data_IF_305990785516
#
_entry.id   IF_305990785516
#
_cell.length_a   1.000
_cell.length_b   1.000
_cell.length_c   1.000
_cell.angle_alpha   90.00
_cell.angle_beta   90.00
_cell.angle_gamma   90.00
#
_symmetry.space_group_name_H-M   'P 1'
#
loop_
_entity.id
_entity.type
_entity.pdbx_description
1 polymer ?
#
# COMPACT_ATOMS: atom_id res chain seq x y z
N UNK A 1 -7.81 7.80 -3.46
CA UNK A 1 -8.03 8.74 -2.60
C UNK A 1 -6.95 9.78 -1.69
N UNK A 2 -7.28 10.85 -2.34
CA UNK A 2 -6.11 12.00 -1.84
C UNK A 2 -6.31 12.49 -0.86
N UNK A 3 -7.67 12.41 -0.52
CA UNK A 3 -8.05 14.25 0.49
C UNK A 3 -8.17 15.34 -0.20
N UNK A 4 -7.90 15.45 -1.63
CA UNK A 4 -8.34 16.54 -2.38
C UNK A 4 -9.16 16.45 -3.24
N UNK A 5 -9.70 17.30 -3.80
CA UNK A 5 -10.59 17.45 -4.88
C UNK A 5 -9.70 17.52 -6.83
N UNK A 6 -10.39 16.50 -7.56
CA UNK A 6 -10.04 16.49 -8.38
C UNK A 6 -10.70 17.89 -9.25
N UNK A 7 -9.46 17.96 -10.13
CA UNK A 7 -9.99 19.02 -11.30
C UNK A 7 -10.99 18.53 -12.04
N UNK A 8 -11.70 19.47 -12.71
CA UNK A 8 -12.65 19.08 -13.61
C UNK A 8 -12.11 18.37 -15.28
N UNK A 9 -12.73 16.96 -15.40
CA UNK A 9 -12.45 16.43 -16.43
C UNK A 9 -13.81 15.92 -16.75
N UNK A 10 -13.80 15.39 -18.19
CA UNK A 10 -14.94 14.65 -19.26
C UNK A 10 -15.20 13.61 -19.34
N UNK A 11 -15.99 13.05 -18.51
CA UNK A 11 -16.20 11.24 -19.16
C UNK A 11 -17.36 10.94 -19.98
N UNK A 12 -17.77 9.35 -20.36
CA UNK A 12 -18.36 9.03 -20.88
C UNK A 12 -20.12 9.76 -19.84
N UNK A 13 -21.29 10.19 -20.56
CA UNK A 13 -22.31 10.19 -20.29
C UNK A 13 -23.20 8.56 -20.07
N UNK A 14 -23.50 8.24 -18.95
CA UNK A 14 -24.43 6.87 -18.64
C UNK A 14 -25.98 6.87 -18.70
N UNK A 15 -26.54 6.91 -19.54
CA UNK A 15 -28.00 6.56 -19.82
C UNK A 15 -28.52 5.78 -18.85
N UNK A 16 -29.35 5.68 -18.24
CA UNK A 16 -29.91 4.55 -17.71
C UNK A 16 -31.34 4.64 -18.53
N UNK A 17 -31.89 3.03 -19.19
CA UNK A 17 -32.84 3.12 -19.75
C UNK A 17 -34.24 2.16 -18.63
N UNK A 18 -33.61 1.29 -17.60
CA UNK A 18 -34.13 0.85 -16.93
C UNK A 18 -33.66 0.65 -15.45
N UNK A 19 -34.56 0.90 -14.72
CA UNK A 19 -34.06 0.20 -12.93
C UNK A 19 -34.94 -0.82 -12.60
N UNK A 20 -34.30 -2.10 -11.66
CA UNK A 20 -35.13 -2.61 -11.12
C UNK A 20 -34.37 -3.25 -9.60
N UNK A 21 -34.84 -3.46 -8.96
CA UNK A 21 -35.54 -3.40 -7.20
C UNK A 21 -35.70 -4.94 -6.71
N UNK A 22 -35.66 -4.90 -5.65
CA UNK A 22 -36.27 -5.73 -4.40
C UNK A 22 -37.61 -5.06 -4.06
N UNK A 23 -38.31 -5.45 -3.80
CA UNK A 23 -39.43 -5.16 -2.27
C UNK A 23 -38.60 -4.67 -1.07
N UNK A 24 -38.83 -3.93 -1.16
CA UNK A 24 -37.98 -2.72 0.13
C UNK A 24 -36.71 -2.46 0.01
N UNK A 25 -36.40 -1.90 -1.11
CA UNK A 25 -34.87 -1.86 -1.39
C UNK A 25 -34.09 -1.14 -0.20
N UNK A 26 -33.01 -1.80 0.07
CA UNK A 26 -31.75 -0.63 0.64
C UNK A 26 -30.93 -0.45 -0.33
N UNK A 27 -30.44 1.08 0.01
CA UNK A 27 -29.52 1.56 -0.81
C UNK A 27 -28.49 1.83 -0.11
N UNK A 28 -27.55 0.92 -0.76
CA UNK A 28 -26.29 0.75 -0.40
C UNK A 28 -24.89 1.95 -0.75
N UNK A 29 -24.24 2.74 0.04
CA UNK A 29 -23.00 4.16 -0.41
C UNK A 29 -22.12 4.12 0.60
N UNK A 30 -21.02 4.62 0.01
CA UNK A 30 -19.98 4.98 0.89
C UNK A 30 -19.00 6.36 0.02
N UNK A 31 -17.96 7.03 0.61
CA UNK A 31 -17.72 7.83 -0.25
C UNK A 31 -15.84 8.00 0.10
N UNK A 32 -15.57 8.92 -0.17
CA UNK A 32 -14.05 8.88 -0.27
C UNK A 32 -13.28 10.00 0.07
N UNK A 33 -12.38 10.41 0.44
CA UNK A 33 -11.37 11.63 0.99
C UNK A 33 -10.16 11.04 1.32
N UNK A 34 -9.93 11.76 2.75
CA UNK A 34 -8.58 11.91 3.51
C UNK A 34 -8.55 10.75 4.14
N UNK A 35 -7.42 9.70 4.13
CA UNK A 35 -7.84 8.68 4.28
C UNK A 35 -7.04 8.77 5.95
N UNK A 36 -7.72 7.63 6.80
CA UNK A 36 -8.18 6.80 6.72
C UNK A 36 -10.09 6.85 6.32
N UNK A 37 -10.33 6.24 4.91
CA UNK A 37 -11.72 6.44 4.50
C UNK A 37 -11.77 4.56 3.96
N UNK A 38 -13.26 4.07 3.89
CA UNK A 38 -14.08 2.92 4.00
C UNK A 38 -13.14 2.15 2.72
N UNK A 39 -12.59 2.76 1.25
CA UNK A 39 -11.90 2.19 0.40
C UNK A 39 -10.60 1.79 1.02
N UNK A 40 -10.11 2.58 1.60
CA UNK A 40 -8.59 2.31 2.16
C UNK A 40 -8.49 1.45 3.14
N UNK A 41 -9.72 1.15 4.24
CA UNK A 41 -9.89 -0.63 4.56
C UNK A 41 -9.91 -1.25 4.03
N UNK A 42 -10.60 -1.57 2.83
CA UNK A 42 -10.95 -2.59 2.09
C UNK A 42 -9.27 -2.67 1.12
N UNK A 43 -8.92 -1.62 1.36
CA UNK A 43 -7.62 -1.94 0.08
C UNK A 43 -6.28 -2.54 1.06
N UNK A 44 -6.46 -2.26 2.88
CA UNK A 44 -5.81 -3.01 3.88
C UNK A 44 -5.64 -4.63 3.77
N UNK A 45 -7.11 -4.89 3.99
CA UNK A 45 -7.93 -6.69 3.70
C UNK A 45 -7.54 -7.11 2.34
N UNK A 46 -7.29 -6.12 1.44
CA UNK A 46 -6.72 -6.75 -0.15
C UNK A 46 -5.26 -6.86 -0.03
N UNK A 47 -4.37 -6.38 0.66
CA UNK A 47 -3.47 -6.42 0.74
C UNK A 47 -2.91 -7.93 1.59
N UNK A 48 -3.67 -8.38 2.53
CA UNK A 48 -3.35 -9.77 2.71
C UNK A 48 -2.94 -10.78 2.10
N UNK A 49 -3.91 -10.31 0.50
CA UNK A 49 -3.69 -11.54 -0.77
C UNK A 49 -2.44 -11.23 -1.38
N UNK A 50 -1.74 -10.03 -1.62
CA UNK A 50 -0.67 -9.72 -2.29
C UNK A 50 0.35 -10.35 -1.46
N UNK A 51 0.59 -10.23 -0.10
CA UNK A 51 1.70 -10.73 0.93
C UNK A 51 2.55 -12.31 0.42
N UNK A 52 1.15 -13.22 -0.01
CA UNK A 52 1.88 -14.41 0.03
C UNK A 52 2.11 -14.67 -1.15
N UNK A 53 1.99 -13.55 -2.69
CA UNK A 53 2.62 -14.02 -3.59
C UNK A 53 3.53 -13.30 -3.90
N UNK A 54 4.04 -11.86 -3.19
CA UNK A 54 5.07 -11.59 -3.07
C UNK A 54 6.51 -12.72 -2.12
N UNK A 55 6.17 -13.00 -0.92
CA UNK A 55 7.05 -14.22 -0.51
C UNK A 55 6.98 -15.07 -1.44
N UNK A 56 6.17 -15.99 -2.29
CA UNK A 56 6.00 -16.91 -3.16
C UNK A 56 7.62 -16.54 -3.83
N UNK A 57 7.96 -15.01 -4.35
CA UNK A 57 9.11 -14.79 -5.47
C UNK A 57 10.41 -14.03 -4.67
N UNK A 58 10.48 -13.50 -3.11
CA UNK A 58 11.12 -13.08 -2.31
C UNK A 58 10.80 -13.83 -1.25
N UNK A 59 11.33 -14.89 -1.04
CA UNK A 59 10.85 -15.90 0.69
C UNK A 59 11.93 -14.86 1.63
N UNK A 60 12.53 -14.02 1.46
CA UNK A 60 13.20 -13.08 2.22
C UNK A 60 11.67 -12.02 2.72
N UNK A 61 10.66 -12.01 2.18
CA UNK A 61 10.09 -11.20 3.00
C UNK A 61 9.20 -11.74 3.78
N UNK A 62 9.21 -11.00 5.14
CA UNK A 62 8.29 -11.59 6.45
C UNK A 62 6.92 -11.09 5.99
N UNK A 63 7.01 -9.71 6.06
CA UNK A 63 5.27 -9.01 6.12
C UNK A 63 5.22 -8.05 4.77
N UNK A 64 4.55 -7.39 4.59
CA UNK A 64 4.76 -5.69 3.69
C UNK A 64 3.29 -5.55 3.90
N UNK A 65 3.68 -4.06 4.39
CA UNK A 65 2.09 -3.35 4.36
C UNK A 65 2.49 -2.45 4.16
N UNK A 66 1.19 -1.50 3.19
CA UNK A 66 0.78 -0.32 2.35
C UNK A 66 -0.64 0.56 3.25
N UNK A 67 0.25 1.37 3.83
CA UNK A 67 -0.81 2.18 5.37
C UNK A 67 -1.60 2.85 4.23
N UNK A 68 -2.91 2.96 5.09
CA UNK A 68 -3.79 3.51 4.69
C UNK A 68 -3.97 5.16 4.65
N UNK A 69 -2.77 5.79 5.38
CA UNK A 69 -2.80 7.24 5.47
C UNK A 69 -1.20 7.33 4.53
N UNK A 70 -0.51 6.19 3.52
CA UNK A 70 0.03 6.48 2.83
C UNK A 70 -1.11 6.58 1.42
N UNK A 71 -2.03 6.84 1.26
CA UNK A 71 -3.21 6.63 0.20
C UNK A 71 -3.17 5.33 -0.46
N UNK A 72 -2.95 3.97 0.68
CA UNK A 72 -3.31 2.64 0.22
C UNK A 72 -1.95 2.30 -0.63
N UNK A 73 -1.48 3.13 -1.33
CA UNK A 73 -0.67 2.36 -2.47
C UNK A 73 0.50 3.17 -2.42
N UNK A 74 0.86 4.75 -1.81
CA UNK A 74 2.19 5.51 -2.55
C UNK A 74 3.53 5.76 -1.16
N UNK A 75 2.95 4.54 -0.40
CA UNK A 75 3.79 4.13 0.84
C UNK A 75 4.05 2.75 0.92
N UNK A 76 4.97 1.82 0.67
CA UNK A 76 5.22 0.81 1.40
C UNK A 76 6.11 0.33 2.30
N UNK A 77 5.90 -0.08 3.51
CA UNK A 77 6.82 -0.96 4.64
C UNK A 77 7.09 -2.31 4.09
N UNK A 78 7.74 -2.72 4.31
CA UNK A 78 8.53 -4.03 3.77
C UNK A 78 9.69 -4.52 5.17
N UNK A 79 9.17 -5.51 5.44
CA UNK A 79 9.49 -6.55 6.86
C UNK A 79 10.74 -7.30 5.79
N UNK A 80 12.03 -7.50 6.09
CA UNK A 80 12.14 -8.37 5.22
C UNK A 80 13.63 -9.64 6.80
N UNK A 81 13.99 -10.48 6.21
CA UNK A 81 15.14 -11.05 6.74
C UNK A 81 16.49 -11.13 5.98
N UNK A 82 17.41 -10.47 6.52
CA UNK A 82 17.82 -9.65 6.15
C UNK A 82 19.86 -10.89 5.54
N UNK A 83 19.82 -11.22 4.80
CA UNK A 83 21.14 -12.30 4.51
C UNK A 83 22.45 -11.86 3.90
N UNK A 84 22.12 -10.57 3.68
CA UNK A 84 24.08 -9.96 2.23
C UNK A 84 23.60 -8.88 2.36
N UNK A 85 24.67 -7.80 2.49
CA UNK A 85 24.67 -6.48 2.20
C UNK A 85 24.18 -6.06 0.89
N UNK A 86 23.89 -4.84 0.91
CA UNK A 86 22.38 -4.84 -0.38
C UNK A 86 21.04 -5.35 -0.77
N UNK A 87 21.12 -6.23 0.29
CA UNK A 87 19.73 -6.86 -0.04
C UNK A 87 18.17 -6.20 0.15
N UNK A 88 18.40 -4.78 1.14
CA UNK A 88 16.99 -3.98 0.65
C UNK A 88 17.03 -3.50 -0.49
N UNK A 89 17.83 -3.32 -1.72
CA UNK A 89 18.19 -2.86 -2.24
C UNK A 89 17.28 -3.78 -3.58
N UNK A 90 17.81 -5.05 -3.57
CA UNK A 90 17.16 -5.71 -4.77
C UNK A 90 15.44 -5.92 -4.05
N UNK A 91 15.05 -5.91 -2.94
CA UNK A 91 13.99 -5.86 -2.50
C UNK A 91 12.87 -5.02 -3.30
N UNK A 92 13.33 -3.35 -2.89
CA UNK A 92 13.48 -2.05 -3.11
C UNK A 92 12.98 -2.48 -4.96
N UNK A 93 13.65 -2.81 -5.56
CA UNK A 93 13.58 -2.88 -7.18
C UNK A 93 12.38 -3.74 -7.49
N UNK A 94 12.14 -5.08 -6.35
CA UNK A 94 11.59 -6.03 -6.87
C UNK A 94 9.90 -5.76 -6.61
N UNK A 95 9.62 -4.53 -5.39
CA UNK A 95 8.59 -4.20 -4.95
C UNK A 95 7.84 -3.02 -6.67
N UNK A 96 9.05 -2.25 -6.91
CA UNK A 96 8.78 -1.67 -8.02
C UNK A 96 8.55 -2.53 -9.00
N UNK A 97 9.00 -3.78 -9.65
CA UNK A 97 8.78 -4.50 -10.54
C UNK A 97 8.22 -5.65 -11.09
N UNK A 98 7.70 -6.51 -10.00
CA UNK A 98 7.13 -7.31 -9.97
C UNK A 98 5.34 -7.22 -10.03
N UNK A 99 5.04 -6.68 -9.32
CA UNK A 99 3.45 -6.70 -9.05
C UNK A 99 3.04 -5.47 -9.56
N UNK A 100 1.72 -5.32 -10.60
CA UNK A 100 1.56 -3.75 -11.50
C UNK A 100 0.93 -2.92 -10.51
N UNK A 101 0.42 -3.71 -9.44
CA UNK A 101 -0.25 -2.83 -8.08
C UNK A 101 0.54 -1.89 -7.75
N UNK A 102 2.23 -2.26 -7.58
CA UNK A 102 3.16 -1.50 -6.62
C UNK A 102 3.73 -0.92 -7.87
N UNK A 103 3.41 -0.52 -9.05
CA UNK A 103 4.62 0.06 -9.78
C UNK A 103 4.47 2.00 -9.26
N UNK A 104 3.60 2.53 -9.09
CA UNK A 104 3.30 3.35 -8.20
C UNK A 104 3.04 3.65 -7.38
N UNK A 105 4.12 2.96 -6.59
CA UNK A 105 4.55 3.09 -5.01
C UNK A 105 5.81 4.24 -5.01
N UNK A 106 5.54 5.14 -4.42
CA UNK A 106 6.74 6.21 -4.54
C UNK A 106 7.72 6.10 -3.43
N UNK A 107 6.93 5.84 -1.83
CA UNK A 107 7.98 5.43 -0.88
C UNK A 107 8.22 3.78 -0.58
N UNK A 108 9.47 3.30 -0.35
CA UNK A 108 9.96 1.90 0.01
C UNK A 108 10.61 2.43 1.40
N UNK A 109 10.41 1.95 2.53
CA UNK A 109 10.78 1.53 3.67
C UNK A 109 10.98 0.15 3.55
N UNK A 110 12.59 -0.41 4.11
CA UNK A 110 12.69 -1.98 4.28
C UNK A 110 13.33 -2.10 5.19
N UNK A 111 12.82 -2.71 6.42
CA UNK A 111 13.18 -2.53 7.98
C UNK A 111 13.28 -4.46 7.82
N UNK A 112 13.77 -4.43 9.37
CA UNK A 112 14.17 -6.34 9.23
C UNK A 112 13.29 -6.94 10.25
N UNK A 113 13.17 -8.18 10.39
CA UNK A 113 12.11 -8.80 10.75
C UNK A 113 11.63 -8.45 11.81
N UNK A 114 12.78 -7.87 12.74
CA UNK A 114 12.35 -7.50 14.37
C UNK A 114 11.41 -6.50 14.70
N UNK A 115 10.94 -5.53 13.29
CA UNK A 115 9.76 -4.57 13.52
C UNK A 115 8.62 -4.63 12.81
N UNK A 116 7.94 -4.20 13.64
CA UNK A 116 6.22 -4.46 13.24
C UNK A 116 5.99 -3.04 12.33
N UNK A 117 6.06 -3.86 11.40
CA UNK A 117 5.68 -2.43 10.12
C UNK A 117 4.17 -1.93 10.17
N UNK A 118 3.53 -2.29 10.70
CA UNK A 118 1.98 -1.63 11.12
C UNK A 118 2.19 -0.94 12.44
N UNK A 119 3.37 -0.64 13.21
CA UNK A 119 3.36 -0.14 14.29
C UNK A 119 4.33 1.54 13.94
N UNK A 120 3.84 2.26 13.49
CA UNK A 120 4.51 3.62 13.18
C UNK A 120 5.57 3.75 14.22
N UNK A 121 5.43 3.74 15.41
CA UNK A 121 6.43 3.86 16.59
C UNK A 121 7.56 3.15 15.84
N UNK A 122 7.57 1.87 15.94
CA UNK A 122 8.75 0.76 15.68
C UNK A 122 9.44 1.34 14.18
N UNK A 123 8.56 1.89 13.32
CA UNK A 123 8.89 1.60 11.71
C UNK A 123 9.92 2.89 11.95
N UNK A 124 9.74 4.03 12.79
CA UNK A 124 10.88 5.58 12.75
C UNK A 124 11.27 4.92 13.80
N UNK A 125 11.48 4.24 14.41
CA UNK A 125 12.27 4.06 15.34
C UNK A 125 13.83 2.98 14.53
N UNK A 126 13.35 2.08 13.64
CA UNK A 126 13.96 1.90 13.03
C UNK A 126 14.91 2.74 11.88
N UNK A 127 13.89 3.63 11.04
CA UNK A 127 14.61 4.67 10.25
C UNK A 127 15.70 5.22 11.01
N UNK A 128 15.26 6.48 12.23
CA UNK A 128 16.26 7.09 12.98
C UNK A 128 17.39 6.61 13.24
N UNK A 129 17.40 5.13 13.83
CA UNK A 129 18.45 4.30 14.61
C UNK A 129 19.53 3.84 13.64
N UNK A 130 18.70 2.99 12.55
CA UNK A 130 19.22 2.47 11.35
C UNK A 130 19.70 2.91 10.10
N UNK A 131 19.75 3.72 9.53
CA UNK A 131 19.81 4.42 8.78
C UNK A 131 20.52 5.64 8.50
N UNK A 132 21.45 5.82 7.62
CA UNK A 132 22.24 6.98 7.32
C UNK A 132 21.56 8.06 6.42
N UNK A 133 20.67 9.03 6.24
CA UNK A 133 20.50 9.61 4.96
C UNK A 133 21.12 10.12 3.73
N UNK A 134 22.41 9.90 3.60
CA UNK A 134 23.03 9.99 2.99
C UNK A 134 23.16 8.86 1.58
N UNK A 135 23.62 7.70 2.87
CA UNK A 135 24.20 6.50 2.42
C UNK A 135 22.94 5.41 2.04
N UNK A 136 21.56 5.97 2.66
CA UNK A 136 21.00 4.43 2.95
C UNK A 136 19.43 4.64 2.27
N UNK A 137 19.16 6.23 1.44
CA UNK A 137 18.66 6.71 0.55
C UNK A 137 18.69 6.58 -1.08
N UNK A 138 17.60 6.11 -1.92
CA UNK A 138 18.12 5.88 -3.24
C UNK A 138 17.12 6.79 -3.96
#
# INVERSE_FOLDING_TARGET
HTGYYNEVDSFPVFTIERITMRRDPIYHSTYTGKPPDEPAILGVALNEVFVPLLQKQFSEIADFYLPPEGCSYRLAIVSIKKSYPGHAKRVMFGVWSYLRQFMYTKFIVVVDDDINIRDWKEVIWAITTRMDPVRDTL
#
